data_IF_798374554386
#
_entry.id   IF_798374554386
#
_cell.length_a   1.000
_cell.length_b   1.000
_cell.length_c   1.000
_cell.angle_alpha   90.00
_cell.angle_beta   90.00
_cell.angle_gamma   90.00
#
_symmetry.space_group_name_H-M   'P 1'
#
loop_
_entity.id
_entity.type
_entity.pdbx_description
1 polymer ?
#
# COMPACT_ATOMS: atom_id res chain seq x y z
N UNK A 1 -30.08 23.83 0.83
CA UNK A 1 -29.95 22.70 2.14
C UNK A 1 -28.77 22.96 2.70
N UNK A 2 -28.73 22.91 3.96
CA UNK A 2 -27.05 23.03 4.46
C UNK A 2 -26.85 21.71 4.49
N UNK A 3 -25.12 21.44 4.01
CA UNK A 3 -24.42 20.18 3.97
C UNK A 3 -23.71 20.16 5.37
N UNK A 4 -23.14 18.90 5.38
CA UNK A 4 -21.93 18.72 5.92
C UNK A 4 -21.12 18.12 5.02
N UNK A 5 -20.02 18.35 4.81
CA UNK A 5 -18.74 17.88 4.04
C UNK A 5 -17.46 17.58 4.95
N UNK A 6 -17.49 16.93 4.32
CA UNK A 6 -16.10 15.93 5.01
C UNK A 6 -14.56 15.44 4.34
N UNK A 7 -13.60 15.85 4.26
CA UNK A 7 -12.77 15.81 3.62
C UNK A 7 -11.42 15.57 4.32
N UNK A 8 -10.90 14.28 3.85
CA UNK A 8 -9.96 13.31 4.02
C UNK A 8 -9.39 13.18 3.13
N UNK A 9 -8.39 13.03 3.86
CA UNK A 9 -6.06 12.65 3.23
C UNK A 9 -5.16 12.16 4.11
N UNK A 10 -4.42 11.73 3.37
CA UNK A 10 -2.95 11.86 4.09
C UNK A 10 -2.61 13.31 4.76
N UNK A 11 -1.64 13.38 5.73
CA UNK A 11 -0.96 15.11 6.21
C UNK A 11 -0.33 14.96 4.65
N UNK A 12 -0.20 16.64 4.35
CA UNK A 12 0.45 16.72 3.72
C UNK A 12 0.31 17.03 2.15
N UNK A 13 -0.99 16.13 1.78
CA UNK A 13 -1.82 15.93 0.39
C UNK A 13 -2.40 17.44 -0.01
N UNK A 14 -2.85 18.44 0.84
CA UNK A 14 -3.02 19.48 -0.05
C UNK A 14 -4.81 19.58 0.46
N UNK A 15 -5.18 18.79 1.36
CA UNK A 15 -6.48 18.87 2.22
C UNK A 15 -6.91 20.29 1.86
N UNK A 16 -6.23 21.33 2.77
CA UNK A 16 -6.82 22.71 3.54
C UNK A 16 -6.86 23.27 2.23
N UNK A 17 -5.71 23.50 1.20
CA UNK A 17 -5.90 24.07 -0.23
C UNK A 17 -7.04 23.71 -0.97
N UNK A 18 -7.52 22.22 -0.88
CA UNK A 18 -8.53 22.24 -1.75
C UNK A 18 -9.99 22.18 -0.88
N UNK A 19 -9.92 22.15 0.53
CA UNK A 19 -11.04 23.23 1.08
C UNK A 19 -11.41 24.76 0.84
N UNK A 20 -10.29 25.47 0.92
CA UNK A 20 -10.19 26.74 0.28
C UNK A 20 -10.60 26.61 -1.36
N UNK A 21 -9.93 25.79 -2.03
CA UNK A 21 -10.49 25.91 -3.45
C UNK A 21 -12.03 25.82 -3.60
N UNK A 22 -12.56 24.93 -2.81
CA UNK A 22 -13.80 24.40 -2.55
C UNK A 22 -14.92 25.77 -2.27
N UNK A 23 -14.52 26.36 -1.45
CA UNK A 23 -14.96 27.42 -0.48
C UNK A 23 -15.14 29.05 -1.52
N UNK A 24 -13.66 28.88 -2.24
CA UNK A 24 -13.78 29.82 -3.51
C UNK A 24 -14.23 29.93 -4.68
N UNK A 25 -14.13 29.11 -5.08
CA UNK A 25 -14.52 28.75 -6.59
C UNK A 25 -16.11 28.48 -6.95
N UNK A 26 -16.90 27.42 -5.91
CA UNK A 26 -18.34 26.86 -5.40
C UNK A 26 -19.40 28.36 -5.69
N UNK A 27 -19.93 28.94 -6.75
CA UNK A 27 -20.65 29.89 -6.21
C UNK A 27 -21.49 29.24 -5.13
N UNK A 28 -22.12 28.26 -4.54
CA UNK A 28 -22.97 27.90 -3.39
C UNK A 28 -22.38 28.64 -1.90
N UNK A 29 -20.52 29.14 -2.17
CA UNK A 29 -20.25 29.70 -0.96
C UNK A 29 -20.63 30.92 -0.98
N UNK A 30 -19.83 31.81 -2.12
CA UNK A 30 -19.81 32.54 -2.47
C UNK A 30 -20.74 34.30 -1.24
N UNK A 31 -20.32 35.32 -0.92
CA UNK A 31 -20.75 35.98 -0.39
C UNK A 31 -21.58 35.74 1.48
N UNK A 32 -21.30 34.44 2.09
CA UNK A 32 -22.01 34.07 3.23
C UNK A 32 -20.62 34.37 3.92
N UNK A 33 -21.01 34.36 5.07
CA UNK A 33 -20.06 34.45 6.13
C UNK A 33 -19.24 33.42 6.70
N UNK A 34 -17.86 33.80 6.77
CA UNK A 34 -17.22 32.82 6.89
C UNK A 34 -16.34 32.61 8.13
N UNK A 35 -16.46 30.92 9.32
CA UNK A 35 -15.67 30.94 10.39
C UNK A 35 -14.80 29.76 10.18
N UNK A 36 -13.17 30.21 10.92
CA UNK A 36 -12.43 29.00 10.25
C UNK A 36 -11.40 28.87 11.48
N UNK A 37 -10.66 27.86 11.56
CA UNK A 37 -9.78 27.85 12.20
C UNK A 37 -8.47 28.01 11.74
N UNK A 38 -8.32 27.89 10.38
CA UNK A 38 -7.38 27.41 9.10
C UNK A 38 -6.44 28.60 9.10
N UNK A 39 -5.07 28.20 10.24
CA UNK A 39 -3.89 28.85 9.76
C UNK A 39 -3.33 29.45 8.28
N UNK A 40 -3.04 30.82 8.18
CA UNK A 40 -2.85 31.06 6.84
C UNK A 40 -4.18 31.51 5.77
N UNK A 41 -4.80 31.74 6.22
CA UNK A 41 -6.41 31.45 5.40
C UNK A 41 -6.39 33.10 5.06
N UNK A 42 -6.04 33.30 3.77
CA UNK A 42 -6.57 34.86 3.43
C UNK A 42 -7.86 35.80 3.35
N UNK A 43 -8.69 35.12 3.38
CA UNK A 43 -10.27 35.01 2.94
C UNK A 43 -10.44 35.82 4.05
N UNK A 44 -11.65 36.70 3.88
CA UNK A 44 -12.41 37.36 5.05
C UNK A 44 -13.12 36.38 5.84
N UNK A 45 -12.31 35.80 6.70
CA UNK A 45 -12.88 35.01 7.78
C UNK A 45 -13.20 35.51 9.32
N UNK A 46 -13.65 35.18 10.00
CA UNK A 46 -14.04 35.32 11.62
C UNK A 46 -13.49 33.90 12.52
N UNK A 47 -13.15 34.61 13.49
CA UNK A 47 -13.01 33.58 14.98
C UNK A 47 -14.67 33.38 15.34
N UNK A 48 -14.59 32.35 16.64
CA UNK A 48 -15.67 32.70 17.76
C UNK A 48 -15.69 33.53 18.11
N UNK A 49 -16.71 33.91 18.33
CA UNK A 49 -17.36 35.56 18.99
C UNK A 49 -16.47 35.49 20.23
N UNK A 50 -16.28 36.54 21.01
CA UNK A 50 -15.16 37.24 21.73
C UNK A 50 -16.18 36.62 23.50
N UNK A 51 -15.37 35.91 24.29
CA UNK A 51 -16.00 35.22 25.37
C UNK A 51 -16.21 33.20 25.04
N UNK A 52 -16.70 33.25 23.74
CA UNK A 52 -16.91 31.83 22.96
C UNK A 52 -15.69 31.35 22.31
N UNK A 53 -15.47 30.12 22.31
CA UNK A 53 -14.97 28.91 21.66
C UNK A 53 -15.69 28.10 20.57
N UNK A 54 -14.62 26.98 19.96
CA UNK A 54 -15.39 25.81 19.17
C UNK A 54 -16.14 25.52 19.92
N UNK A 55 -16.01 25.06 21.19
CA UNK A 55 -16.75 23.95 21.88
C UNK A 55 -18.19 24.23 22.44
N UNK A 56 -18.65 25.51 21.93
CA UNK A 56 -20.01 25.85 22.28
C UNK A 56 -20.32 26.53 21.02
N UNK A 57 -20.00 26.17 19.73
CA UNK A 57 -20.27 26.81 18.37
C UNK A 57 -21.84 26.39 18.22
N UNK A 58 -22.38 25.28 18.98
CA UNK A 58 -24.11 24.96 18.89
C UNK A 58 -24.41 26.29 19.82
N UNK A 59 -23.92 27.11 20.45
CA UNK A 59 -24.91 28.20 21.32
C UNK A 59 -24.84 29.71 20.08
N UNK A 60 -23.79 29.85 19.69
CA UNK A 60 -23.56 31.05 18.99
C UNK A 60 -23.33 31.22 17.19
N UNK A 61 -23.60 29.84 17.19
CA UNK A 61 -24.06 29.74 15.23
C UNK A 61 -25.70 30.03 15.05
N UNK A 62 -26.28 29.88 16.17
CA UNK A 62 -27.31 30.34 16.12
C UNK A 62 -27.99 31.80 16.56
N UNK A 63 -27.45 32.56 16.49
CA UNK A 63 -27.30 34.05 16.51
C UNK A 63 -27.94 34.61 15.40
N UNK A 64 -28.81 35.59 15.16
CA UNK A 64 -29.02 35.78 14.08
C UNK A 64 -28.64 36.36 12.72
N UNK A 65 -27.35 37.11 13.61
CA UNK A 65 -25.99 37.40 12.64
C UNK A 65 -25.04 36.39 11.60
N UNK A 66 -25.13 35.08 12.38
CA UNK A 66 -24.66 33.75 12.05
C UNK A 66 -25.42 32.93 11.17
N UNK A 67 -26.62 33.15 11.38
CA UNK A 67 -27.74 31.96 10.52
C UNK A 67 -26.78 32.40 8.80
N UNK A 68 -26.95 31.04 8.32
CA UNK A 68 -26.75 31.07 7.16
C UNK A 68 -25.35 30.87 6.61
N UNK A 69 -24.33 31.11 7.41
CA UNK A 69 -23.01 30.77 7.66
C UNK A 69 -22.11 29.95 7.58
N UNK A 70 -21.17 29.61 6.76
CA UNK A 70 -19.90 28.44 6.42
C UNK A 70 -19.04 28.60 7.37
N UNK A 71 -19.08 26.78 8.22
CA UNK A 71 -17.80 27.11 9.30
C UNK A 71 -17.09 25.86 8.56
N UNK A 72 -15.60 26.58 8.17
CA UNK A 72 -14.50 25.06 7.70
C UNK A 72 -13.40 25.35 9.14
N UNK A 73 -13.79 23.99 9.32
CA UNK A 73 -12.98 23.40 10.34
C UNK A 73 -11.51 22.40 10.08
N UNK A 74 -10.02 22.63 10.24
CA UNK A 74 -9.13 21.79 10.02
C UNK A 74 -8.85 21.11 11.28
N UNK A 75 -8.40 19.44 11.45
CA UNK A 75 -8.50 18.72 12.48
C UNK A 75 -9.25 18.58 13.40
N UNK A 76 -10.59 18.56 12.70
CA UNK A 76 -12.26 18.56 13.13
C UNK A 76 -12.04 17.65 14.28
N UNK A 77 -11.09 16.84 14.30
CA UNK A 77 -10.50 14.98 15.24
C UNK A 77 -10.64 16.05 16.84
N UNK A 78 -10.58 17.48 16.77
CA UNK A 78 -9.70 18.12 17.94
C UNK A 78 -11.31 18.57 18.80
N UNK A 79 -12.61 18.95 17.89
CA UNK A 79 -13.54 19.41 18.09
C UNK A 79 -14.76 17.82 18.42
N UNK A 80 -14.91 17.36 17.43
CA UNK A 80 -15.84 15.93 17.29
C UNK A 80 -14.73 14.69 17.19
N UNK A 81 -14.16 14.25 18.45
CA UNK A 81 -13.20 12.66 18.46
C UNK A 81 -14.07 11.84 18.75
N UNK A 82 -13.53 10.49 17.84
CA UNK A 82 -14.42 9.54 18.55
C UNK A 82 -14.61 9.16 20.11
N UNK A 83 -15.66 8.99 20.33
CA UNK A 83 -15.76 8.69 21.92
C UNK A 83 -16.47 7.24 21.80
N UNK A 84 -16.19 6.46 23.30
CA UNK A 84 -16.64 5.32 24.17
C UNK A 84 -18.04 4.95 23.66
N UNK A 85 -18.45 4.21 23.33
CA UNK A 85 -19.82 3.52 23.14
C UNK A 85 -20.72 4.01 25.00
N UNK A 86 -21.69 4.44 24.60
CA UNK A 86 -22.64 4.39 25.80
C UNK A 86 -22.19 6.04 26.54
N UNK A 87 -21.32 6.80 26.04
CA UNK A 87 -21.07 7.94 26.34
C UNK A 87 -22.16 9.01 25.94
N UNK A 88 -22.33 9.96 26.96
CA UNK A 88 -23.21 10.79 26.66
C UNK A 88 -22.66 12.11 25.52
N UNK A 89 -24.14 12.16 24.75
CA UNK A 89 -23.89 12.81 23.33
C UNK A 89 -23.33 14.65 23.41
N UNK A 90 -22.51 15.31 23.21
CA UNK A 90 -22.28 16.45 23.14
C UNK A 90 -23.31 17.35 22.76
N UNK A 91 -23.29 18.89 23.47
CA UNK A 91 -24.15 19.54 22.47
C UNK A 91 -23.95 19.87 21.39
N UNK A 92 -22.65 20.05 20.54
CA UNK A 92 -22.02 20.34 19.84
C UNK A 92 -22.55 19.27 18.62
N UNK A 93 -22.23 18.01 18.54
CA UNK A 93 -22.71 16.85 18.15
C UNK A 93 -23.90 16.52 18.03
N UNK A 94 -24.93 16.92 19.09
CA UNK A 94 -26.32 17.64 18.86
C UNK A 94 -26.86 18.10 17.74
N UNK A 95 -25.76 19.58 17.95
CA UNK A 95 -25.84 20.40 17.09
C UNK A 95 -26.44 19.97 15.43
N UNK A 96 -25.05 19.21 15.26
CA UNK A 96 -25.13 18.49 13.75
C UNK A 96 -25.96 18.02 13.41
N UNK A 97 -27.41 17.98 13.92
CA UNK A 97 -28.60 16.91 13.35
C UNK A 97 -29.45 18.28 12.83
N UNK A 98 -29.21 19.68 13.35
CA UNK A 98 -30.30 20.91 13.26
C UNK A 98 -29.61 21.82 12.52
N UNK A 99 -28.03 22.07 12.53
CA UNK A 99 -27.64 22.66 11.54
C UNK A 99 -28.50 23.25 10.36
N UNK A 100 -29.01 22.30 9.64
CA UNK A 100 -29.79 22.69 8.44
C UNK A 100 -31.23 23.60 8.94
N UNK A 101 -31.63 23.62 9.33
CA UNK A 101 -32.65 24.76 10.28
C UNK A 101 -32.01 26.14 10.29
N UNK A 102 -30.51 26.32 10.46
CA UNK A 102 -29.84 27.43 10.54
C UNK A 102 -28.98 28.00 8.98
N UNK A 103 -29.51 26.92 8.10
CA UNK A 103 -28.69 26.86 7.40
C UNK A 103 -27.27 27.31 7.34
N UNK A 104 -26.77 26.73 7.97
CA UNK A 104 -25.27 26.57 8.48
C UNK A 104 -24.49 25.16 7.73
N UNK A 105 -23.90 25.86 6.43
CA UNK A 105 -22.89 24.65 5.76
C UNK A 105 -21.57 24.42 6.96
N UNK A 106 -20.89 23.28 6.65
CA UNK A 106 -19.50 23.07 7.18
C UNK A 106 -18.48 22.15 6.18
N UNK A 107 -17.35 22.56 6.24
CA UNK A 107 -16.65 21.58 5.98
C UNK A 107 -15.08 21.72 6.71
N UNK A 108 -15.72 20.25 7.01
CA UNK A 108 -14.80 19.87 8.02
C UNK A 108 -13.72 18.96 7.38
N UNK A 109 -12.04 18.80 8.01
CA UNK A 109 -11.36 18.43 7.11
C UNK A 109 -10.61 17.52 8.73
N UNK A 110 -10.10 16.42 7.93
CA UNK A 110 -9.51 15.42 9.18
C UNK A 110 -8.71 14.49 8.46
N UNK A 111 -7.40 14.30 8.59
CA UNK A 111 -6.82 12.95 8.34
C UNK A 111 -7.43 11.71 8.15
N UNK A 112 -8.33 11.22 8.64
CA UNK A 112 -9.19 9.64 8.72
C UNK A 112 -10.67 9.98 9.45
N UNK A 113 -11.28 9.63 8.56
CA UNK A 113 -12.94 9.49 9.44
C UNK A 113 -13.27 8.96 10.89
N UNK A 114 -12.07 7.63 10.91
CA UNK A 114 -12.32 7.00 12.13
C UNK A 114 -11.88 7.47 13.27
N UNK A 115 -11.38 8.87 13.31
CA UNK A 115 -10.81 9.44 14.40
C UNK A 115 -11.72 10.48 14.91
N UNK A 116 -13.43 10.45 13.88
CA UNK A 116 -14.52 11.18 14.54
C UNK A 116 -15.56 10.98 15.32
N UNK A 117 -15.86 11.64 15.84
CA UNK A 117 -17.75 11.39 16.42
C UNK A 117 -18.35 10.20 15.40
N UNK A 118 -18.93 9.15 15.91
CA UNK A 118 -19.73 8.71 15.03
C UNK A 118 -21.13 8.89 14.86
N UNK A 119 -21.36 9.57 15.64
CA UNK A 119 -22.74 10.48 15.02
C UNK A 119 -22.22 11.60 14.39
N UNK A 120 -21.44 12.20 13.83
CA UNK A 120 -21.07 13.40 13.37
C UNK A 120 -21.19 12.26 11.71
N UNK A 121 -20.36 11.39 11.95
CA UNK A 121 -20.39 10.70 10.37
C UNK A 121 -20.95 9.64 9.68
N UNK A 122 -22.56 9.86 10.55
CA UNK A 122 -24.16 9.70 9.80
C UNK A 122 -24.23 10.98 8.99
N UNK A 123 -24.22 12.08 9.77
CA UNK A 123 -24.86 13.27 9.66
C UNK A 123 -24.06 13.48 8.01
N UNK A 124 -22.88 13.48 7.93
CA UNK A 124 -22.14 14.18 6.34
C UNK A 124 -22.80 13.46 5.27
N UNK A 125 -23.11 14.33 4.69
CA UNK A 125 -23.75 14.47 3.13
C UNK A 125 -22.55 13.97 1.84
N UNK A 126 -21.44 14.68 2.30
CA UNK A 126 -20.59 14.42 0.90
C UNK A 126 -19.15 13.86 1.79
N UNK A 127 -19.24 12.90 1.17
CA UNK A 127 -17.57 12.56 1.87
C UNK A 127 -16.42 12.95 0.57
N UNK A 128 -15.28 13.29 0.71
CA UNK A 128 -14.19 13.64 -0.81
C UNK A 128 -12.92 13.35 0.13
N UNK A 129 -12.72 12.18 -0.33
CA UNK A 129 -11.07 11.65 -0.21
C UNK A 129 -9.87 12.21 -1.28
N UNK A 130 -8.95 13.11 -0.92
CA UNK A 130 -8.18 13.34 -1.55
C UNK A 130 -6.41 11.83 -1.28
N UNK A 131 -6.28 11.65 -2.57
CA UNK A 131 -5.34 10.59 -2.84
C UNK A 131 -4.50 10.63 -3.35
N UNK A 132 -3.38 10.32 -3.18
CA UNK A 132 -1.70 10.42 -4.24
C UNK A 132 -1.52 9.35 -5.01
N UNK A 133 -1.91 9.69 -6.19
CA UNK A 133 -1.24 8.35 -7.06
C UNK A 133 0.19 7.86 -7.17
N UNK A 134 0.37 6.66 -7.83
CA UNK A 134 1.90 6.39 -7.82
C UNK A 134 2.64 7.61 -8.67
N UNK A 135 2.21 7.97 -9.43
CA UNK A 135 2.96 9.02 -10.35
C UNK A 135 3.16 10.34 -9.76
N UNK A 136 2.71 10.79 -8.65
CA UNK A 136 2.37 12.42 -7.66
C UNK A 136 1.43 13.17 -8.53
N UNK A 137 0.80 12.68 -9.10
CA UNK A 137 -1.26 13.42 -9.12
C UNK A 137 -2.01 13.13 -8.35
N UNK A 138 -2.86 14.32 -7.84
CA UNK A 138 -3.98 14.11 -6.42
C UNK A 138 -5.16 13.36 -7.22
N UNK A 139 -5.76 12.78 -6.65
CA UNK A 139 -7.43 11.33 -7.09
C UNK A 139 -8.22 12.12 -6.04
N UNK A 140 -9.14 12.95 -6.46
CA UNK A 140 -10.63 13.25 -5.55
C UNK A 140 -11.31 11.62 -5.58
N UNK A 141 -12.15 11.11 -4.65
CA UNK A 141 -12.49 10.28 -4.21
C UNK A 141 -13.72 10.56 -3.54
N UNK A 142 -15.66 10.37 -4.45
CA UNK A 142 -16.34 11.25 -3.65
C UNK A 142 -17.50 9.82 -3.48
N UNK A 143 -18.00 10.60 -2.38
CA UNK A 143 -19.55 9.61 -1.89
C UNK A 143 -20.80 10.64 -1.13
N UNK A 144 -21.73 9.76 -1.15
CA UNK A 144 -22.33 10.76 -0.53
C UNK A 144 -22.47 10.15 1.19
N UNK A 145 -22.00 8.98 1.48
CA UNK A 145 -22.07 8.66 3.12
C UNK A 145 -20.03 8.79 3.55
N UNK A 146 -20.15 8.51 4.85
CA UNK A 146 -18.52 8.36 5.18
C UNK A 146 -18.16 7.05 4.81
N UNK A 147 -17.00 7.11 3.66
CA UNK A 147 -16.22 6.04 3.85
C UNK A 147 -14.88 5.64 4.69
N UNK A 148 -15.35 5.40 5.79
CA UNK A 148 -14.16 4.88 6.76
C UNK A 148 -13.27 3.97 6.01
N UNK A 149 -12.93 3.37 5.00
CA UNK A 149 -11.60 3.17 4.86
C UNK A 149 -11.54 3.61 2.79
N UNK A 150 -10.99 4.62 2.91
CA UNK A 150 -11.64 5.41 1.17
C UNK A 150 -11.11 4.72 0.54
N UNK A 151 -9.50 4.26 1.01
CA UNK A 151 -8.61 3.28 -0.29
C UNK A 151 -9.40 2.04 -0.70
N UNK A 152 -9.94 1.17 -0.10
CA UNK A 152 -10.62 -0.21 -0.10
C UNK A 152 -11.29 0.04 -0.62
N UNK A 153 -13.07 1.18 -0.65
CA UNK A 153 -14.18 1.37 -0.93
C UNK A 153 -14.19 2.49 -1.71
N UNK A 154 -13.00 2.48 -2.64
CA UNK A 154 -12.52 3.63 -3.51
C UNK A 154 -13.16 2.95 -4.78
N UNK A 155 -13.75 1.77 -5.22
CA UNK A 155 -14.40 1.35 -5.97
C UNK A 155 -16.05 1.84 -6.05
N UNK A 156 -16.54 2.40 -4.95
CA UNK A 156 -18.06 2.78 -4.81
C UNK A 156 -17.34 4.19 -4.72
N UNK A 157 -17.15 4.44 -5.10
CA UNK A 157 -16.61 6.36 -5.09
C UNK A 157 -16.47 6.80 -6.97
N UNK A 158 -17.06 7.85 -6.68
CA UNK A 158 -17.16 9.00 -8.00
C UNK A 158 -15.37 9.28 -8.04
N UNK A 159 -14.55 8.61 -8.74
CA UNK A 159 -13.59 9.25 -9.16
C UNK A 159 -13.11 9.93 -9.96
N UNK A 160 -11.93 11.35 -9.58
CA UNK A 160 -12.14 11.97 -10.21
C UNK A 160 -10.43 12.45 -10.85
N UNK A 161 -9.88 12.39 -11.51
CA UNK A 161 -8.35 13.62 -11.40
C UNK A 161 -8.06 15.34 -10.80
N UNK A 162 -8.21 15.17 -9.97
CA UNK A 162 -7.77 16.87 -9.29
C UNK A 162 -6.29 17.26 -9.24
N UNK A 163 -6.20 18.63 -10.11
CA UNK A 163 -5.27 19.49 -9.62
C UNK A 163 -5.79 20.88 -8.66
N UNK A 164 -4.82 20.67 -7.84
CA UNK A 164 -4.87 22.07 -7.03
C UNK A 164 -4.89 23.73 -8.35
N UNK A 165 -6.03 24.21 -8.37
CA UNK A 165 -5.34 25.70 -9.19
C UNK A 165 -4.86 26.17 -7.74
N UNK A 166 -3.86 27.17 -9.26
CA UNK A 166 -2.72 27.80 -8.77
C UNK A 166 -3.14 29.20 -7.96
N UNK A 167 -4.58 29.63 -8.31
CA UNK A 167 -4.92 30.38 -7.63
C UNK A 167 -5.44 30.58 -6.05
N UNK A 168 -5.32 29.45 -5.88
CA UNK A 168 -5.69 29.30 -4.45
C UNK A 168 -4.84 29.49 -3.45
N UNK A 169 -2.74 29.75 -3.87
CA UNK A 169 -1.63 30.20 -3.74
C UNK A 169 -2.26 31.52 -2.83
N UNK A 170 -3.12 32.57 -3.65
CA UNK A 170 -3.43 33.40 -3.23
C UNK A 170 -4.04 34.27 -2.57
N UNK A 171 -5.13 32.85 -1.42
CA UNK A 171 -5.72 33.14 -1.16
C UNK A 171 -5.40 32.28 0.28
N UNK A 172 -4.39 31.40 0.23
CA UNK A 172 -3.88 30.18 1.28
C UNK A 172 -2.66 30.18 1.29
N UNK A 173 -1.62 30.53 2.16
CA UNK A 173 -0.22 30.22 2.06
C UNK A 173 -0.48 29.17 3.85
N UNK A 174 0.00 28.24 2.75
CA UNK A 174 0.17 26.75 3.89
C UNK A 174 1.45 27.47 4.65
N UNK A 175 1.37 26.87 6.11
CA UNK A 175 2.50 27.08 7.01
C UNK A 175 3.42 26.60 6.55
N UNK A 176 4.51 26.89 6.22
CA UNK A 176 5.91 26.50 5.97
C UNK A 176 6.47 25.97 7.17
N UNK A 177 6.28 24.86 7.71
CA UNK A 177 7.74 24.17 8.28
C UNK A 177 8.56 23.74 6.64
N UNK A 178 9.48 24.47 6.48
CA UNK A 178 10.35 23.97 5.25
C UNK A 178 10.61 22.86 5.21
N UNK A 179 10.71 22.05 5.23
CA UNK A 179 11.04 21.14 4.41
C UNK A 179 10.53 21.20 2.89
N UNK A 180 11.28 22.00 2.51
CA UNK A 180 11.66 21.89 1.24
C UNK A 180 12.05 20.72 0.48
N UNK A 181 11.60 19.86 0.10
CA UNK A 181 11.78 18.57 -0.33
C UNK A 181 11.87 19.44 -1.85
N UNK A 182 13.32 19.90 -2.31
CA UNK A 182 13.58 20.45 -2.95
C UNK A 182 13.35 18.93 -3.91
N UNK A 183 12.56 19.25 -5.26
CA UNK A 183 12.49 18.46 -5.91
C UNK A 183 13.95 17.98 -7.00
N UNK A 184 14.00 16.13 -6.60
CA UNK A 184 15.58 15.78 -6.81
C UNK A 184 14.87 15.79 -7.59
N UNK A 185 15.54 15.93 -8.90
CA UNK A 185 15.43 16.41 -10.00
C UNK A 185 15.92 15.10 -10.71
N UNK A 186 14.76 13.87 -11.19
CA UNK A 186 14.97 12.43 -11.57
C UNK A 186 16.14 12.21 -12.17
N UNK A 187 17.21 10.98 -11.54
CA UNK A 187 18.71 10.83 -12.41
C UNK A 187 18.35 10.97 -13.70
N UNK A 188 16.84 10.35 -14.52
CA UNK A 188 17.21 10.93 -15.93
C UNK A 188 17.19 12.45 -16.60
N UNK A 189 17.04 13.13 -15.92
CA UNK A 189 17.29 14.84 -16.40
C UNK A 189 18.95 15.07 -16.66
N UNK A 190 19.83 14.55 -15.79
CA UNK A 190 21.27 14.44 -16.21
C UNK A 190 21.73 13.43 -17.16
N UNK A 191 21.18 12.57 -17.41
CA UNK A 191 21.35 11.06 -18.47
C UNK A 191 21.00 12.58 -19.88
N UNK A 192 19.90 12.94 -19.38
CA UNK A 192 19.25 13.76 -21.32
C UNK A 192 20.08 14.96 -21.30
N UNK A 193 20.87 15.40 -20.40
CA UNK A 193 21.66 16.32 -20.69
C UNK A 193 23.13 15.96 -21.25
N UNK A 194 23.77 14.57 -20.14
CA UNK A 194 24.50 13.98 -20.94
C UNK A 194 24.84 13.51 -22.49
N UNK A 195 23.48 12.92 -22.54
CA UNK A 195 23.30 12.30 -24.18
C UNK A 195 23.54 13.65 -25.15
N UNK A 196 22.89 14.65 -25.05
CA UNK A 196 22.72 15.67 -25.63
C UNK A 196 24.32 16.57 -25.99
N UNK A 197 24.92 16.05 -24.89
CA UNK A 197 26.50 16.81 -25.45
C UNK A 197 27.32 15.43 -25.59
N UNK A 198 27.12 14.40 -24.94
CA UNK A 198 27.96 13.18 -25.58
C UNK A 198 27.86 12.64 -27.01
N UNK A 199 27.08 12.43 -27.35
CA UNK A 199 26.58 12.01 -28.80
C UNK A 199 26.55 12.79 -29.78
N UNK A 200 26.84 13.74 -29.58
CA UNK A 200 27.64 14.90 -30.94
C UNK A 200 28.95 14.88 -30.68
N UNK A 201 29.50 15.15 -29.43
CA UNK A 201 31.14 14.55 -29.55
C UNK A 201 31.58 13.69 -30.17
N UNK A 202 30.65 12.24 -29.82
CA UNK A 202 31.17 10.77 -30.58
C UNK A 202 31.12 11.07 -31.96
N UNK A 203 30.04 11.42 -31.83
CA UNK A 203 29.80 11.94 -33.71
C UNK A 203 30.63 12.25 -33.92
N UNK A 204 31.38 13.71 -33.92
CA UNK A 204 32.55 14.71 -34.19
C UNK A 204 33.64 13.42 -34.32
N UNK A 205 34.04 12.85 -33.39
CA UNK A 205 34.96 12.25 -32.91
C UNK A 205 35.42 11.11 -33.95
N UNK A 206 33.84 10.20 -34.37
CA UNK A 206 34.32 9.13 -35.28
C UNK A 206 34.43 9.93 -37.03
N UNK A 207 33.72 11.07 -36.98
CA UNK A 207 33.81 11.71 -38.29
C UNK A 207 35.37 12.41 -38.30
N UNK A 208 36.23 12.62 -37.36
CA UNK A 208 37.26 13.35 -37.43
C UNK A 208 38.45 12.01 -37.75
N UNK A 209 37.73 10.91 -36.60
CA UNK A 209 38.73 9.41 -37.10
C UNK A 209 38.49 9.09 -38.76
N UNK A 210 37.25 8.93 -39.29
CA UNK A 210 37.26 9.05 -40.64
C UNK A 210 37.69 9.88 -41.66
N UNK A 211 37.71 11.09 -41.25
CA UNK A 211 38.34 11.93 -42.24
C UNK A 211 40.29 11.39 -42.74
N UNK A 212 40.65 11.45 -41.07
CA UNK A 212 42.02 11.28 -40.85
C UNK A 212 42.47 9.93 -41.86
N UNK A 213 41.37 8.91 -41.70
CA UNK A 213 41.32 7.72 -42.26
C UNK A 213 41.58 8.26 -43.71
N UNK A 214 40.87 8.61 -44.40
CA UNK A 214 40.33 8.70 -45.18
C UNK A 214 41.62 9.75 -46.15
N UNK A 215 41.91 10.62 -45.00
CA UNK A 215 43.22 11.22 -46.07
C UNK A 215 44.78 10.05 -45.82
N UNK A 216 45.01 9.41 -45.30
CA UNK A 216 45.69 8.40 -45.17
C UNK A 216 45.41 7.07 -46.25
N UNK A 217 44.39 7.01 -46.54
CA UNK A 217 44.24 6.25 -47.75
C UNK A 217 44.26 6.91 -49.05
N UNK A 218 44.26 8.10 -49.04
CA UNK A 218 44.24 9.01 -50.11
C UNK A 218 45.92 8.94 -50.83
N UNK A 219 46.21 9.27 -49.48
CA UNK A 219 48.26 9.28 -49.47
C UNK A 219 48.51 7.79 -49.88
N UNK A 220 48.21 7.00 -49.60
CA UNK A 220 48.37 5.36 -49.71
C UNK A 220 47.93 4.61 -51.24
N UNK A 221 46.79 5.51 -51.47
CA UNK A 221 46.20 5.27 -53.38
C UNK A 221 47.27 5.85 -54.06
N UNK A 222 47.41 7.16 -53.92
CA UNK A 222 49.04 7.81 -54.35
C UNK A 222 50.31 6.91 -54.71
N UNK A 223 50.32 6.09 -53.69
CA UNK A 223 51.60 5.28 -53.60
C UNK A 223 51.58 3.85 -54.32
N UNK A 224 50.27 2.95 -54.58
CA UNK A 224 49.77 2.03 -54.37
C UNK A 224 49.87 1.62 -55.97
N UNK A 225 50.70 2.34 -57.42
CA UNK A 225 50.74 1.95 -58.50
C UNK A 225 51.84 1.16 -58.95
N UNK A 226 52.29 0.83 -58.06
CA UNK A 226 53.67 -0.49 -58.27
C UNK A 226 53.67 -2.28 -57.20
N UNK A 227 53.57 -2.81 -57.87
CA UNK A 227 53.78 -3.99 -57.14
C UNK A 227 52.19 -5.03 -57.03
N UNK A 228 52.04 -5.71 -57.85
CA UNK A 228 51.02 -6.60 -57.24
C UNK A 228 52.07 -8.07 -56.60
N UNK A 229 50.93 -9.15 -56.08
CA UNK A 229 51.39 -10.11 -55.99
C UNK A 229 51.89 -10.90 -54.99
N UNK A 230 51.09 -11.59 -54.06
CA UNK A 230 51.11 -13.46 -53.91
C UNK A 230 50.13 -13.45 -52.92
N UNK A 231 49.64 -14.96 -53.17
CA UNK A 231 48.73 -15.61 -52.01
C UNK A 231 49.20 -16.21 -50.88
N UNK A 232 48.58 -16.38 -50.13
CA UNK A 232 48.38 -17.70 -49.87
C UNK A 232 47.51 -17.69 -48.30
N UNK A 233 46.99 -19.06 -48.00
CA UNK A 233 45.80 -19.12 -47.15
C UNK A 233 46.66 -19.77 -45.43
N UNK A 234 45.78 -19.23 -44.32
CA UNK A 234 46.28 -19.92 -43.34
C UNK A 234 44.65 -19.90 -42.72
N UNK A 235 44.24 -20.75 -42.55
CA UNK A 235 42.78 -21.04 -41.72
C UNK A 235 42.89 -20.81 -40.53
N UNK A 236 42.18 -19.47 -40.10
CA UNK A 236 41.34 -19.23 -38.37
C UNK A 236 40.27 -18.82 -38.70
N UNK A 237 38.99 -20.02 -38.39
CA UNK A 237 37.73 -19.24 -38.10
C UNK A 237 37.53 -18.15 -37.22
N UNK A 238 37.30 -16.85 -37.84
CA UNK A 238 37.41 -15.55 -36.90
C UNK A 238 35.88 -15.49 -36.37
N UNK A 239 35.79 -15.56 -34.53
CA UNK A 239 34.23 -15.76 -34.38
C UNK A 239 33.54 -14.71 -34.40
N UNK A 240 33.01 -14.13 -35.88
CA UNK A 240 32.51 -12.90 -36.17
C UNK A 240 31.87 -12.83 -37.22
N UNK A 241 31.36 -14.83 -37.72
CA UNK A 241 30.64 -15.03 -38.67
C UNK A 241 29.44 -14.80 -37.84
N UNK A 242 28.08 -13.59 -39.13
CA UNK A 242 27.52 -13.62 -38.73
C UNK A 242 26.46 -14.82 -38.46
N UNK A 243 26.58 -15.95 -39.12
CA UNK A 243 25.28 -17.25 -39.13
C UNK A 243 25.77 -17.82 -37.71
N UNK A 244 26.98 -17.53 -36.90
CA UNK A 244 27.38 -18.38 -35.40
C UNK A 244 26.50 -17.58 -34.33
N UNK A 245 25.97 -16.52 -34.21
CA UNK A 245 25.16 -15.39 -33.75
C UNK A 245 23.50 -15.70 -33.42
N UNK A 246 23.23 -16.94 -33.95
CA UNK A 246 22.24 -17.45 -34.22
C UNK A 246 21.66 -17.98 -33.09
N UNK A 247 22.61 -18.58 -32.30
CA UNK A 247 22.59 -20.02 -31.46
C UNK A 247 22.60 -19.62 -30.08
N UNK A 248 22.88 -18.00 -29.83
CA UNK A 248 23.01 -18.00 -28.46
C UNK A 248 22.80 -16.86 -27.89
N UNK A 249 20.83 -16.62 -27.73
CA UNK A 249 20.09 -15.62 -27.86
C UNK A 249 18.70 -16.44 -27.09
N UNK A 250 18.38 -16.47 -25.77
CA UNK A 250 16.88 -16.77 -25.48
C UNK A 250 16.30 -16.07 -26.04
N UNK A 251 15.54 -16.14 -27.69
CA UNK A 251 14.16 -15.48 -27.91
C UNK A 251 13.67 -14.80 -27.30
N UNK A 252 13.49 -13.89 -27.07
CA UNK A 252 12.59 -13.20 -25.60
C UNK A 252 11.49 -12.43 -26.41
N UNK A 253 10.58 -12.93 -26.14
CA UNK A 253 9.13 -11.70 -26.95
C UNK A 253 8.78 -11.69 -28.29
N UNK A 254 7.68 -12.18 -28.52
CA UNK A 254 7.02 -11.78 -30.21
C UNK A 254 6.51 -10.47 -29.75
N UNK A 255 7.19 -9.28 -30.28
CA UNK A 255 7.85 -7.95 -30.05
C UNK A 255 7.92 -7.98 -31.54
N UNK A 256 6.40 -7.80 -32.56
CA UNK A 256 6.58 -7.21 -33.64
C UNK A 256 6.71 -8.26 -34.80
N UNK A 257 6.62 -9.46 -34.68
CA UNK A 257 6.18 -10.03 -35.96
C UNK A 257 4.63 -10.96 -36.12
N UNK A 258 4.60 -10.74 -37.54
CA UNK A 258 2.95 -11.56 -37.69
C UNK A 258 2.88 -12.86 -36.97
N UNK A 259 1.78 -13.12 -36.16
CA UNK A 259 1.37 -13.88 -35.78
C UNK A 259 1.16 -15.44 -36.87
N UNK A 260 2.06 -16.43 -36.28
CA UNK A 260 1.94 -17.87 -37.46
C UNK A 260 0.93 -18.80 -36.26
N UNK A 261 0.42 -19.32 -37.03
CA UNK A 261 -0.50 -20.99 -36.43
C UNK A 261 0.49 -21.19 -35.45
N UNK A 262 1.57 -21.93 -35.79
CA UNK A 262 2.43 -22.37 -34.99
C UNK A 262 2.74 -22.09 -33.61
N UNK A 263 2.16 -20.21 -33.34
CA UNK A 263 2.25 -19.91 -31.92
C UNK A 263 1.35 -20.36 -31.00
N UNK A 264 0.05 -20.67 -31.51
CA UNK A 264 -1.62 -21.14 -30.72
C UNK A 264 -0.97 -22.26 -30.32
N UNK A 265 -0.01 -23.01 -30.40
CA UNK A 265 0.16 -24.84 -30.83
C UNK A 265 0.88 -24.63 -29.14
N UNK A 266 0.42 -25.69 -28.07
CA UNK A 266 1.06 -26.25 -27.30
C UNK A 266 2.30 -26.15 -26.95
N UNK A 267 3.50 -26.14 -26.26
CA UNK A 267 5.18 -26.91 -26.59
C UNK A 267 4.70 -28.21 -25.62
N UNK A 268 3.88 -28.18 -24.39
CA UNK A 268 3.79 -29.50 -23.45
C UNK A 268 1.93 -29.59 -23.92
N UNK A 269 1.88 -31.18 -24.05
CA UNK A 269 0.83 -31.83 -24.45
C UNK A 269 -0.34 -31.10 -22.79
N UNK A 270 -1.59 -30.95 -23.34
CA UNK A 270 -2.75 -30.48 -22.18
C UNK A 270 -2.50 -29.42 -21.37
N UNK A 271 -1.20 -28.59 -21.91
CA UNK A 271 -0.96 -27.48 -21.21
C UNK A 271 -1.14 -26.48 -22.04
N UNK A 272 -2.37 -25.60 -21.92
CA UNK A 272 -2.67 -24.57 -23.06
C UNK A 272 -1.80 -23.38 -22.44
N UNK A 273 -1.06 -22.93 -21.18
CA UNK A 273 -0.24 -22.02 -21.22
C UNK A 273 1.27 -22.46 -21.65
N UNK A 274 1.43 -23.68 -21.82
CA UNK A 274 2.69 -23.83 -22.62
C UNK A 274 2.91 -22.98 -24.18
N UNK A 275 1.95 -22.31 -24.98
CA UNK A 275 1.93 -21.46 -25.86
C UNK A 275 3.01 -20.71 -26.25
N UNK A 276 3.65 -20.71 -27.31
CA UNK A 276 4.75 -19.83 -27.52
C UNK A 276 4.72 -18.08 -26.80
N UNK A 277 3.07 -18.03 -27.94
CA UNK A 277 2.84 -16.43 -27.86
C UNK A 277 2.50 -15.91 -26.08
N UNK A 278 2.85 -16.98 -25.20
CA UNK A 278 2.70 -15.75 -23.80
C UNK A 278 3.95 -16.14 -23.20
N UNK A 279 5.16 -16.30 -23.97
CA UNK A 279 6.20 -16.56 -23.48
C UNK A 279 6.70 -15.34 -22.84
N UNK A 280 6.23 -13.57 -23.56
CA UNK A 280 6.67 -12.66 -23.47
C UNK A 280 5.89 -12.51 -21.90
N UNK A 281 4.61 -12.42 -21.47
CA UNK A 281 3.93 -12.67 -20.24
C UNK A 281 4.34 -13.65 -19.39
N UNK A 282 4.50 -15.04 -19.09
CA UNK A 282 4.52 -15.54 -18.11
C UNK A 282 5.96 -15.90 -17.51
N UNK A 283 5.93 -14.99 -16.34
CA UNK A 283 6.81 -15.24 -15.52
C UNK A 283 6.75 -16.39 -13.94
N UNK A 284 7.32 -16.45 -13.59
CA UNK A 284 7.27 -17.10 -12.18
C UNK A 284 7.27 -17.08 -11.36
N UNK A 285 5.97 -16.42 -10.43
CA UNK A 285 5.64 -15.93 -9.40
C UNK A 285 6.36 -16.92 -8.39
N UNK A 286 6.44 -17.86 -8.24
CA UNK A 286 6.47 -19.06 -7.15
C UNK A 286 6.81 -20.05 -7.18
N UNK A 287 7.82 -20.93 -6.96
CA UNK A 287 8.15 -22.04 -7.48
C UNK A 287 7.83 -23.56 -6.47
N UNK A 288 7.58 -24.49 -6.77
CA UNK A 288 7.37 -25.72 -5.86
C UNK A 288 8.44 -25.89 -4.75
N UNK A 289 7.95 -26.49 -3.87
CA UNK A 289 8.63 -26.56 -2.09
C UNK A 289 8.10 -27.00 -1.57
N UNK A 290 8.68 -28.32 -0.76
CA UNK A 290 6.86 -29.18 0.24
C UNK A 290 6.93 -28.27 1.54
N UNK A 291 5.52 -28.41 1.50
CA UNK A 291 4.47 -27.71 2.98
C UNK A 291 4.20 -28.61 3.56
N UNK A 292 3.75 -30.38 3.35
CA UNK A 292 3.89 -31.23 3.74
C UNK A 292 4.15 -32.29 3.70
N UNK A 293 4.37 -33.56 4.43
CA UNK A 293 4.73 -35.05 4.02
C UNK A 293 4.08 -35.64 5.17
N UNK A 294 3.05 -36.64 4.63
CA UNK A 294 2.54 -37.72 5.15
C UNK A 294 2.72 -38.97 5.01
N UNK A 295 3.04 -39.61 6.38
CA UNK A 295 3.70 -41.42 6.70
C UNK A 295 2.25 -41.87 6.57
N UNK A 296 1.90 -42.38 5.65
CA UNK A 296 0.16 -43.50 5.86
C UNK A 296 -0.31 -43.32 4.40
N UNK A 297 -0.89 -44.91 4.59
CA UNK A 297 -2.09 -45.24 3.59
C UNK A 297 -1.46 -46.53 2.09
N UNK A 298 -2.20 -46.65 1.16
CA UNK A 298 -1.96 -47.64 0.72
C UNK A 298 -0.73 -47.37 -0.25
N UNK A 299 -0.50 -45.55 -0.45
CA UNK A 299 0.58 -45.08 -0.89
C UNK A 299 1.72 -44.89 -0.80
N UNK A 300 2.08 -45.14 0.96
CA UNK A 300 2.79 -44.88 1.51
C UNK A 300 3.71 -43.03 1.55
N UNK A 301 4.85 -42.80 1.70
CA UNK A 301 4.91 -41.27 2.15
C UNK A 301 4.75 -40.47 1.25
N UNK A 302 4.42 -39.69 0.80
CA UNK A 302 4.10 -38.56 -0.03
C UNK A 302 4.62 -36.82 0.35
N UNK A 303 5.16 -36.41 0.14
CA UNK A 303 4.83 -34.86 0.03
C UNK A 303 4.43 -34.24 -0.55
N UNK A 304 3.49 -33.02 -0.31
CA UNK A 304 2.90 -31.88 -0.97
C UNK A 304 3.29 -30.66 -1.17
N UNK A 305 2.89 -30.15 -2.68
CA UNK A 305 3.61 -28.50 -2.77
C UNK A 305 2.64 -27.42 -2.11
N UNK A 306 2.76 -26.36 -1.83
CA UNK A 306 2.00 -25.19 -1.51
C UNK A 306 0.10 -25.43 -2.76
N UNK A 307 0.28 -25.87 -3.32
CA UNK A 307 -0.81 -26.30 -4.38
C UNK A 307 -1.28 -27.78 -3.99
N UNK A 308 -0.65 -28.81 -3.27
CA UNK A 308 -1.35 -30.14 -2.99
C UNK A 308 -0.99 -31.04 -4.44
N UNK A 309 0.10 -30.40 -5.14
CA UNK A 309 0.59 -31.83 -6.58
C UNK A 309 1.81 -32.20 -5.47
N UNK A 310 1.80 -33.62 -5.63
CA UNK A 310 2.56 -34.64 -5.37
C UNK A 310 3.89 -34.38 -6.00
N UNK A 311 4.58 -34.76 -4.94
CA UNK A 311 6.36 -34.07 -5.30
C UNK A 311 7.27 -35.57 -5.48
N UNK A 312 7.34 -35.72 -6.82
CA UNK A 312 7.63 -37.34 -7.08
C UNK A 312 9.33 -37.03 -6.90
N UNK A 313 10.27 -35.91 -6.82
CA UNK A 313 11.40 -35.69 -6.65
C UNK A 313 11.91 -36.01 -5.01
N UNK A 314 11.13 -36.17 -4.04
CA UNK A 314 11.20 -36.45 -3.07
C UNK A 314 11.35 -38.30 -2.63
N UNK A 315 12.68 -38.55 -2.32
CA UNK A 315 12.42 -39.98 -2.16
C UNK A 315 11.85 -40.59 -1.03
N UNK A 316 11.53 -41.34 -1.26
CA UNK A 316 10.39 -42.32 0.31
C UNK A 316 11.10 -41.96 1.64
N UNK A 317 12.35 -42.59 2.09
CA UNK A 317 12.79 -41.98 2.74
C UNK A 317 13.01 -40.79 3.11
N UNK A 318 13.21 -39.76 2.48
CA UNK A 318 13.38 -38.08 2.42
C UNK A 318 12.30 -37.87 3.05
N UNK A 319 10.94 -38.43 2.53
CA UNK A 319 8.99 -38.34 2.95
C UNK A 319 9.56 -38.74 4.51
N UNK A 320 9.90 -40.01 4.98
CA UNK A 320 9.90 -40.39 6.28
C UNK A 320 10.25 -39.14 7.09
N UNK A 321 11.68 -39.22 6.93
CA UNK A 321 12.44 -38.00 7.48
C UNK A 321 11.32 -36.81 7.82
N UNK A 322 10.94 -36.00 6.63
CA UNK A 322 10.12 -34.85 7.12
C UNK A 322 8.63 -35.00 7.61
N UNK A 323 8.27 -36.19 7.50
CA UNK A 323 7.09 -36.42 8.31
C UNK A 323 7.06 -36.74 9.63
N UNK A 324 8.67 -37.46 10.51
CA UNK A 324 9.05 -37.56 11.64
C UNK A 324 9.53 -36.65 12.22
N UNK A 325 10.56 -35.87 11.41
CA UNK A 325 11.14 -34.94 12.04
C UNK A 325 10.36 -33.41 11.85
N UNK A 326 9.56 -33.30 10.76
CA UNK A 326 9.28 -32.12 10.12
C UNK A 326 10.17 -31.70 9.25
N UNK A 327 9.42 -30.49 8.18
CA UNK A 327 10.31 -29.94 7.23
C UNK A 327 11.47 -29.32 7.56
N UNK A 328 12.21 -28.97 6.48
CA UNK A 328 13.35 -28.13 6.94
C UNK A 328 13.02 -26.41 6.42
N UNK A 329 13.76 -25.41 7.90
CA UNK A 329 12.79 -24.10 7.24
C UNK A 329 13.30 -23.41 5.83
N UNK A 330 12.02 -22.84 5.22
CA UNK A 330 12.23 -22.53 3.83
C UNK A 330 12.32 -21.01 3.92
N UNK A 331 13.60 -20.56 3.34
CA UNK A 331 13.84 -19.20 3.63
C UNK A 331 13.54 -17.90 2.41
N UNK A 332 12.42 -18.90 1.32
CA UNK A 332 11.80 -17.95 0.56
C UNK A 332 10.95 -17.75 1.34
N UNK A 333 10.18 -18.46 2.14
CA UNK A 333 8.63 -17.99 2.54
C UNK A 333 8.68 -16.50 2.92
N UNK A 334 8.05 -15.58 2.05
CA UNK A 334 7.41 -14.24 2.97
C UNK A 334 6.92 -14.43 4.21
N UNK A 335 7.13 -14.10 5.24
CA UNK A 335 6.76 -13.85 6.49
C UNK A 335 5.32 -12.63 6.50
N UNK A 336 3.90 -13.53 6.72
CA UNK A 336 2.60 -12.82 6.40
C UNK A 336 2.79 -12.15 7.41
N UNK A 337 3.54 -10.72 7.47
CA UNK A 337 3.48 -9.82 8.87
C UNK A 337 2.16 -8.98 8.32
N UNK A 338 0.62 -9.48 8.07
CA UNK A 338 -0.63 -9.09 7.70
C UNK A 338 -1.74 -10.02 7.86
N UNK A 339 -2.42 -9.22 8.91
CA UNK A 339 -3.45 -10.00 9.53
C UNK A 339 -3.56 -11.47 10.15
N UNK A 340 -3.23 -11.35 11.47
CA UNK A 340 -3.51 -11.93 12.49
C UNK A 340 -4.20 -10.93 13.62
N UNK A 341 -5.13 -10.57 13.40
CA UNK A 341 -6.20 -9.69 14.22
C UNK A 341 -7.05 -10.73 14.60
N UNK A 342 -6.94 -11.73 15.66
CA UNK A 342 -7.54 -12.06 16.93
C UNK A 342 -8.88 -11.75 16.75
N UNK A 343 -10.14 -12.45 16.10
CA UNK A 343 -11.58 -11.89 17.05
C UNK A 343 -11.42 -13.14 17.95
N UNK A 344 -11.19 -11.81 19.06
CA UNK A 344 -11.78 -11.77 20.17
C UNK A 344 -13.59 -11.76 20.66
N UNK A 345 -13.84 -12.38 20.36
CA UNK A 345 -15.54 -12.53 21.22
C UNK A 345 -15.62 -11.86 22.38
N UNK A 346 -16.55 -11.17 22.78
CA UNK A 346 -16.30 -10.02 24.50
C UNK A 346 -17.84 -11.83 24.94
N UNK A 347 -17.08 -12.13 26.00
CA UNK A 347 -17.48 -12.81 27.33
C UNK A 347 -18.17 -11.79 27.99
N UNK A 348 -18.74 -11.82 28.50
CA UNK A 348 -19.14 -10.43 29.86
C UNK A 348 -18.83 -10.63 31.25
N UNK A 349 -18.69 -9.58 32.33
CA UNK A 349 -18.84 -9.19 33.40
C UNK A 349 -17.42 -9.93 34.45
N UNK A 350 -17.26 -9.55 35.82
CA UNK A 350 -17.15 -7.95 36.46
C UNK A 350 -15.91 -7.74 37.09
N UNK A 351 -16.09 -6.66 37.55
CA UNK A 351 -15.45 -5.66 38.74
C UNK A 351 -13.70 -5.71 39.49
N UNK A 352 -13.06 -5.06 39.35
CA UNK A 352 -12.57 -4.63 41.35
C UNK A 352 -11.01 -4.64 40.97
N UNK A 353 -10.34 -3.77 41.08
CA UNK A 353 -8.98 -3.03 42.01
C UNK A 353 -8.01 -4.43 42.34
N UNK A 354 -7.09 -3.59 42.12
CA UNK A 354 -5.85 -4.07 43.01
C UNK A 354 -4.39 -4.95 42.86
N UNK A 355 -3.19 -4.20 42.85
CA UNK A 355 -2.06 -4.54 42.34
C UNK A 355 -1.15 -5.95 43.39
N UNK A 356 -0.71 -6.57 42.46
CA UNK A 356 0.60 -6.97 42.96
C UNK A 356 0.97 -8.49 42.58
N UNK A 357 2.65 -8.51 42.38
CA UNK A 357 2.92 -9.71 41.63
C UNK A 357 3.34 -10.81 42.80
N UNK A 358 2.74 -12.34 42.27
CA UNK A 358 3.51 -13.58 42.99
C UNK A 358 3.72 -14.84 41.51
N UNK A 359 5.01 -15.06 41.30
CA UNK A 359 5.48 -16.61 41.01
C UNK A 359 4.60 -17.13 41.07
N UNK A 360 5.07 -17.90 39.73
CA UNK A 360 5.40 -19.17 38.86
C UNK A 360 5.02 -20.58 40.10
N UNK A 361 4.01 -21.31 39.12
CA UNK A 361 3.13 -22.20 39.20
C UNK A 361 2.20 -23.07 37.73
N UNK A 362 2.95 -23.46 37.14
CA UNK A 362 2.21 -24.07 36.23
C UNK A 362 1.28 -25.29 36.25
N UNK A 363 -0.05 -24.94 35.53
CA UNK A 363 -0.52 -26.32 34.86
C UNK A 363 -1.19 -25.91 33.38
N UNK A 364 -0.73 -26.68 32.04
CA UNK A 364 -1.41 -26.29 31.15
C UNK A 364 -2.89 -26.84 31.24
N UNK A 365 -3.82 -26.04 30.45
CA UNK A 365 -5.40 -26.00 30.24
C UNK A 365 -5.48 -27.61 29.39
N UNK A 366 -6.59 -28.41 30.15
CA UNK A 366 -6.86 -29.42 29.70
C UNK A 366 -7.27 -29.16 28.54
N UNK A 367 -7.26 -30.27 27.28
CA UNK A 367 -7.35 -30.72 26.14
C UNK A 367 -9.01 -31.32 26.34
N UNK A 368 -9.99 -30.80 25.28
CA UNK A 368 -11.22 -31.31 25.58
C UNK A 368 -11.49 -32.95 25.37
N UNK A 369 -11.31 -33.93 25.98
CA UNK A 369 -11.64 -35.42 26.12
C UNK A 369 -12.98 -35.57 26.59
N UNK A 370 -13.41 -36.43 25.84
CA UNK A 370 -15.02 -36.92 25.91
C UNK A 370 -15.35 -37.89 27.40
N UNK A 371 -16.49 -37.33 27.52
CA UNK A 371 -17.31 -37.87 29.03
C UNK A 371 -17.16 -39.66 29.11
N UNK A 372 -16.18 -40.26 30.33
CA UNK A 372 -16.14 -41.12 30.71
C UNK A 372 -15.28 -41.74 31.37
N UNK A 373 -14.06 -40.73 31.26
CA UNK A 373 -12.77 -41.18 32.09
C UNK A 373 -12.54 -40.71 33.96
N UNK A 374 -12.79 -42.20 34.19
CA UNK A 374 -12.67 -41.88 36.08
C UNK A 374 -10.98 -42.17 36.21
N UNK A 375 -9.88 -41.68 36.57
CA UNK A 375 -8.92 -41.91 37.10
C UNK A 375 -8.88 -41.33 38.88
N UNK A 376 -9.05 -43.02 39.17
CA UNK A 376 -8.73 -43.11 40.85
C UNK A 376 -7.49 -42.40 41.66
N UNK A 377 -7.68 -41.45 42.25
CA UNK A 377 -6.72 -40.79 43.09
C UNK A 377 -5.98 -41.47 44.32
N UNK A 378 -4.66 -40.21 45.10
CA UNK A 378 -3.91 -40.47 45.85
C UNK A 378 -3.44 -39.38 46.23
N UNK A 379 -4.12 -38.46 46.99
CA UNK A 379 -3.36 -37.09 47.77
C UNK A 379 -2.47 -37.63 48.98
N UNK A 380 -1.73 -36.94 48.93
CA UNK A 380 -0.55 -37.25 49.77
C UNK A 380 -0.59 -36.27 50.93
N UNK A 381 -0.95 -36.61 51.96
CA UNK A 381 -1.20 -35.96 53.16
C UNK A 381 0.66 -36.36 54.19
N UNK A 382 1.13 -35.29 54.83
CA UNK A 382 1.79 -35.56 55.65
C UNK A 382 1.07 -35.24 56.94
N UNK A 383 1.14 -36.21 58.08
CA UNK A 383 1.22 -35.91 58.94
C UNK A 383 2.06 -37.25 60.30
N UNK A 384 2.66 -36.07 61.42
CA UNK A 384 4.25 -36.41 62.00
C UNK A 384 3.51 -37.43 62.97
N UNK A 385 4.34 -38.52 63.54
CA UNK A 385 4.02 -38.70 64.72
C UNK A 385 5.16 -40.81 64.98
N UNK A 386 5.17 -41.03 65.40
CA UNK A 386 5.42 -42.03 66.36
C UNK A 386 5.99 -43.75 65.85
N UNK A 387 6.58 -44.18 65.68
CA UNK A 387 7.00 -45.31 66.54
C UNK A 387 6.37 -46.45 66.70
N UNK A 388 6.25 -47.70 66.19
CA UNK A 388 6.54 -49.33 66.88
C UNK A 388 5.97 -50.25 65.90
N UNK A 389 6.88 -51.25 65.54
CA UNK A 389 7.35 -52.42 65.89
C UNK A 389 6.16 -53.44 65.53
N UNK A 390 5.81 -54.59 64.49
CA UNK A 390 7.22 -55.43 64.84
C UNK A 390 6.80 -56.49 63.72
N UNK A 391 7.50 -57.37 63.09
CA UNK A 391 7.38 -58.69 62.16
C UNK A 391 6.55 -59.33 62.39
N UNK A 392 6.13 -59.64 61.00
CA UNK A 392 6.10 -61.77 61.21
C UNK A 392 5.69 -61.67 59.50
#
# INVERSE_FOLDING_TARGET
MAAITLITGKPRIGKTAFAVELLMFDDYYKGRKIFSNINGLLIDHHQPPEGHSWEDMYEWLKWKENIGSVVIYDEVQYLFPTRSSGSKMPENVAFLNIHGHYGIDMILITQSPKLLDVNLREVVNKHIHIAANKMGGLTRLEWNEVALNPTQQSRNALSSSHKIREEVLEYYKSAEVHTAHSHVKSRWYYIIIAMLFILPCILGLVGFMGYKMYQGYKEKAGITAKAEAAKEDTGFKNPLDPENQKEMMPQSGIQGQNLKPEDFVPVLAEKPESKPIYNGVRQVKTFEYPVGCVDGGKSGCTCYSSQGTPLKEITKAMCKDYAHNGLPFNPYKESDHSSNQAQTAPSASDTSAGVQVASLGGQSPQNLMYDGYVEAGAKFTPQSGAVVESAQ
#
